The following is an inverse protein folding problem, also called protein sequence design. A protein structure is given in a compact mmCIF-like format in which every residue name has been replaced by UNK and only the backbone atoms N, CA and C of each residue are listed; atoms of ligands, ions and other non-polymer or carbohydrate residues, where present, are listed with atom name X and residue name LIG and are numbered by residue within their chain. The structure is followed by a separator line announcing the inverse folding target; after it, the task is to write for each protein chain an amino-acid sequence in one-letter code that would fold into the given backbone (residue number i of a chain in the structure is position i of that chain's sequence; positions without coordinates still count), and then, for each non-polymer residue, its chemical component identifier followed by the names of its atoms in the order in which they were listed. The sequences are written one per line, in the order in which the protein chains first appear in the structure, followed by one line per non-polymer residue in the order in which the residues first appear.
data_IF_943338270757
#
_entry.id   IF_943338270757
#
_cell.length_a   1.000
_cell.length_b   1.000
_cell.length_c   1.000
_cell.angle_alpha   90.00
_cell.angle_beta   90.00
_cell.angle_gamma   90.00
#
_symmetry.space_group_name_H-M   'P 1'
#
loop_
_entity.id
_entity.type
_entity.pdbx_description
1 polymer ?
#
# COMPACT_ATOMS: atom_id res chain seq x y z
N UNK A 1 -10.47 -12.23 4.99
CA UNK A 1 -10.63 -11.83 3.62
C UNK A 1 -8.80 -11.50 3.32
N UNK A 2 -8.61 -12.15 2.42
CA UNK A 2 -7.14 -11.71 2.25
C UNK A 2 -6.85 -10.65 1.96
N UNK A 3 -5.95 -9.67 2.00
CA UNK A 3 -5.35 -8.00 2.29
C UNK A 3 -4.72 -8.53 0.53
N UNK A 4 -5.22 -7.56 -0.10
CA UNK A 4 -5.11 -6.85 -1.46
C UNK A 4 -3.40 -7.43 -1.39
N UNK A 5 -2.64 -7.78 -2.16
CA UNK A 5 -1.25 -7.32 -2.23
C UNK A 5 -1.03 -5.95 -3.02
N UNK A 6 0.17 -4.79 -2.32
CA UNK A 6 0.98 -3.73 -2.79
C UNK A 6 1.28 -4.26 -4.04
N UNK A 7 1.58 -2.50 -4.60
CA UNK A 7 1.89 -2.55 -5.72
C UNK A 7 3.55 -2.94 -5.79
N UNK A 8 3.96 -2.66 -4.49
CA UNK A 8 5.59 -3.19 -3.98
C UNK A 8 5.60 -4.76 -3.88
N UNK A 9 4.93 -5.24 -2.94
CA UNK A 9 4.34 -7.00 -3.17
C UNK A 9 4.74 -7.84 -4.22
N UNK A 10 3.68 -7.06 -5.22
CA UNK A 10 3.67 -7.34 -6.48
C UNK A 10 5.14 -7.32 -7.66
N UNK A 11 5.56 -6.12 -7.24
CA UNK A 11 6.73 -5.97 -7.79
C UNK A 11 7.99 -7.24 -7.60
N UNK A 12 8.10 -6.78 -6.14
CA UNK A 12 8.99 -8.27 -5.25
C UNK A 12 8.88 -9.53 -6.12
N UNK A 13 7.23 -9.96 -6.31
CA UNK A 13 6.79 -11.33 -6.93
C UNK A 13 7.42 -11.59 -8.33
N UNK A 14 7.33 -10.35 -9.29
CA UNK A 14 7.58 -10.63 -10.35
C UNK A 14 9.52 -10.76 -10.42
N UNK A 15 9.74 -9.94 -9.44
CA UNK A 15 11.23 -10.08 -9.59
C UNK A 15 11.84 -11.12 -8.86
N UNK A 16 11.38 -11.90 -7.80
CA UNK A 16 11.74 -13.26 -7.33
C UNK A 16 11.55 -14.44 -8.37
N UNK A 17 10.72 -14.48 -9.08
CA UNK A 17 10.31 -15.30 -10.15
C UNK A 17 11.73 -15.33 -11.02
N UNK A 18 12.66 -13.91 -11.19
CA UNK A 18 13.66 -13.95 -12.06
C UNK A 18 14.88 -14.15 -11.38
N UNK A 19 15.32 -14.45 -10.06
CA UNK A 19 16.42 -14.65 -9.32
C UNK A 19 15.93 -15.05 -7.49
N UNK A 20 16.13 -16.08 -7.28
CA UNK A 20 15.98 -16.68 -6.08
C UNK A 20 15.62 -16.11 -4.58
N UNK A 21 14.94 -16.14 -3.58
CA UNK A 21 14.58 -16.28 -2.44
C UNK A 21 14.88 -14.77 -1.84
N UNK A 22 13.86 -14.20 -1.06
CA UNK A 22 13.37 -12.81 -0.95
C UNK A 22 12.68 -12.55 -0.45
N UNK A 23 11.59 -13.04 0.49
CA UNK A 23 10.86 -12.87 1.00
C UNK A 23 11.11 -11.91 1.87
N UNK A 24 11.04 -9.93 1.78
CA UNK A 24 11.39 -9.64 2.77
C UNK A 24 10.55 -9.42 4.17
N UNK A 25 10.86 -10.33 5.07
CA UNK A 25 10.14 -10.42 6.16
C UNK A 25 10.57 -9.28 7.42
N UNK A 26 8.82 -8.68 7.14
CA UNK A 26 8.49 -7.81 7.71
C UNK A 26 8.53 -8.23 9.51
N UNK A 27 9.38 -7.20 10.21
CA UNK A 27 8.67 -7.45 11.79
C UNK A 27 7.19 -6.98 11.79
N UNK A 28 6.52 -7.40 13.26
CA UNK A 28 5.51 -7.03 13.58
C UNK A 28 5.00 -6.03 13.99
N UNK A 29 5.80 -4.80 14.09
CA UNK A 29 5.57 -3.45 14.30
C UNK A 29 5.53 -3.04 12.49
N UNK A 30 6.38 -3.31 11.17
CA UNK A 30 6.17 -2.97 10.45
C UNK A 30 5.17 -3.43 9.33
N UNK A 31 4.64 -5.10 9.78
CA UNK A 31 3.35 -5.05 9.44
C UNK A 31 2.13 -4.15 10.30
N UNK A 32 2.87 -3.89 11.21
CA UNK A 32 0.99 -3.09 12.53
C UNK A 32 1.26 -1.88 11.06
N UNK A 33 2.13 -1.35 11.30
CA UNK A 33 2.41 -0.28 10.15
C UNK A 33 1.55 0.18 9.11
N UNK A 34 1.77 -1.05 7.70
CA UNK A 34 1.10 -1.53 6.65
C UNK A 34 -0.69 -0.83 7.42
N UNK A 35 -0.95 -2.11 8.17
CA UNK A 35 -2.13 -2.22 8.43
C UNK A 35 -3.21 -1.35 8.66
N UNK A 36 -2.08 0.16 9.91
CA UNK A 36 -2.77 1.08 9.93
C UNK A 36 -2.46 2.36 8.79
N UNK A 37 -1.92 2.16 8.14
CA UNK A 37 -1.70 2.56 7.05
C UNK A 37 -2.98 2.53 6.10
N UNK A 38 -2.86 0.86 5.66
CA UNK A 38 -4.42 0.92 4.75
C UNK A 38 -5.78 1.15 6.02
N UNK A 39 -6.25 0.77 6.93
CA UNK A 39 -6.90 1.53 7.43
C UNK A 39 -7.30 3.05 7.09
N UNK A 40 -6.20 3.43 7.65
CA UNK A 40 -6.55 5.13 7.91
C UNK A 40 -6.50 5.50 6.28
N UNK A 41 -5.94 5.32 5.50
CA UNK A 41 -6.46 5.63 3.92
C UNK A 41 -8.27 4.99 3.64
N UNK A 42 -8.12 3.52 3.29
CA UNK A 42 -9.66 3.32 3.29
C UNK A 42 -10.52 4.32 4.27
N UNK A 43 -11.02 4.83 5.39
CA UNK A 43 -11.20 6.03 6.01
C UNK A 43 -11.47 7.10 5.13
N UNK A 44 -10.20 7.86 4.87
CA UNK A 44 -10.22 8.58 3.67
C UNK A 44 -11.04 8.22 2.25
N UNK A 45 -10.45 7.14 1.69
CA UNK A 45 -11.16 6.67 0.75
C UNK A 45 -13.17 6.61 0.64
N UNK A 46 -13.13 6.16 1.82
CA UNK A 46 -14.98 6.20 2.36
C UNK A 46 -15.43 7.60 2.02
N UNK A 47 -14.40 8.38 3.20
CA UNK A 47 -15.11 9.67 3.00
C UNK A 47 -14.97 10.64 2.15
N UNK A 48 -13.95 10.41 1.03
CA UNK A 48 -13.80 11.16 -0.56
C UNK A 48 -15.35 10.35 -1.07
N UNK A 49 -15.60 9.08 -0.97
CA UNK A 49 -16.86 8.44 -1.86
C UNK A 49 -17.98 9.32 -1.32
N UNK A 50 -18.28 9.52 -0.23
CA UNK A 50 -19.61 10.10 0.28
C UNK A 50 -19.32 12.04 -0.20
N UNK A 51 -18.27 12.61 -0.10
CA UNK A 51 -18.37 14.16 0.14
C UNK A 51 -18.64 14.61 -1.52
N UNK A 52 -17.37 14.08 -2.03
CA UNK A 52 -17.31 14.12 -3.34
C UNK A 52 -18.35 13.57 -4.68
N UNK A 53 -19.45 14.64 -4.99
CA UNK A 53 -20.53 14.22 -5.70
C UNK A 53 -20.03 14.27 -7.44
N UNK A 54 -19.26 15.07 -7.62
CA UNK A 54 -19.14 15.13 -9.19
C UNK A 54 -17.70 13.88 -9.16
N UNK A 55 -18.14 13.00 -9.88
CA UNK A 55 -17.35 12.10 -10.48
C UNK A 55 -16.02 12.02 -10.71
N UNK A 56 -16.13 13.33 -11.96
CA UNK A 56 -14.41 13.19 -12.64
C UNK A 56 -13.62 13.75 -11.44
N UNK A 57 -13.77 14.38 -10.49
CA UNK A 57 -12.98 14.79 -9.42
C UNK A 57 -12.78 14.01 -8.45
N UNK A 58 -14.28 12.82 -8.02
CA UNK A 58 -14.04 11.77 -7.15
C UNK A 58 -13.42 10.72 -7.85
N UNK A 59 -13.06 10.75 -8.96
CA UNK A 59 -11.85 9.54 -9.53
C UNK A 59 -10.68 9.74 -9.22
N UNK A 60 -10.13 11.51 -9.86
CA UNK A 60 -8.45 12.19 -9.52
C UNK A 60 -8.46 11.71 -8.23
N UNK A 61 -9.78 12.15 -7.02
CA UNK A 61 -9.04 12.56 -5.61
C UNK A 61 -8.99 11.09 -5.26
N UNK A 62 -9.36 9.68 -5.68
CA UNK A 62 -9.20 8.33 -5.11
C UNK A 62 -7.84 8.02 -5.82
N UNK A 63 -7.76 8.60 -6.59
CA UNK A 63 -6.81 7.40 -7.54
C UNK A 63 -5.29 8.81 -6.46
N UNK A 64 -5.31 9.86 -6.02
CA UNK A 64 -4.28 10.38 -5.40
C UNK A 64 -4.17 10.06 -4.16
N UNK A 65 -5.66 9.38 -3.35
CA UNK A 65 -5.41 8.94 -2.19
C UNK A 65 -4.85 7.59 -2.04
N UNK A 66 -5.11 6.57 -2.95
CA UNK A 66 -4.35 5.28 -3.56
C UNK A 66 -3.30 5.62 -3.40
N UNK A 67 -2.80 5.96 -4.71
CA UNK A 67 -0.97 6.47 -4.93
C UNK A 67 -0.77 6.94 -3.54
N UNK A 68 -1.16 7.73 -2.83
CA UNK A 68 -0.60 8.46 -1.40
C UNK A 68 -0.24 6.99 -0.22
N UNK A 69 -1.38 6.13 -0.53
CA UNK A 69 -1.56 5.17 0.58
C UNK A 69 -0.13 4.11 0.25
N UNK A 70 0.11 3.22 -1.11
CA UNK A 70 1.04 2.78 -1.91
C UNK A 70 2.34 3.19 -1.86
N UNK A 71 2.74 4.68 -1.58
CA UNK A 71 3.93 5.16 -1.60
C UNK A 71 4.13 4.76 -0.38
N UNK A 72 3.27 5.10 0.60
CA UNK A 72 3.58 5.59 2.25
C UNK A 72 4.00 3.41 2.44
N UNK A 73 3.01 2.87 1.80
CA UNK A 73 3.80 1.23 2.45
C UNK A 73 5.22 0.50 1.80
N UNK A 74 5.03 1.40 0.59
CA UNK A 74 6.52 0.85 0.08
C UNK A 74 7.72 1.78 1.20
N UNK A 75 7.51 2.89 1.28
CA UNK A 75 8.72 2.96 2.32
C UNK A 75 8.65 2.42 3.50
N UNK A 76 7.33 1.48 3.97
CA UNK A 76 7.78 0.48 5.21
C UNK A 76 8.40 -0.40 4.46
N UNK A 77 8.40 -0.89 3.45
CA UNK A 77 9.17 -1.77 2.30
C UNK A 77 10.52 -1.41 2.30
N UNK A 78 10.88 -0.14 1.86
CA UNK A 78 12.06 0.20 1.76
C UNK A 78 13.03 0.18 2.85
N UNK A 79 12.09 0.71 3.92
CA UNK A 79 13.57 0.65 5.76
C UNK A 79 13.33 -0.54 6.06
N UNK A 80 12.10 -1.46 5.41
CA UNK A 80 12.60 -2.66 5.94
C UNK A 80 13.54 -3.74 5.59
N UNK A 81 13.64 -3.07 3.96
CA UNK A 81 15.46 -3.83 3.07
C UNK A 81 16.62 -3.06 3.45
N UNK A 82 16.63 -1.87 3.94
CA UNK A 82 17.85 -1.05 4.23
C UNK A 82 18.10 -1.41 5.61
N UNK A 83 17.24 -2.35 6.44
CA UNK A 83 17.63 -2.21 7.63
C UNK A 83 17.85 -4.29 8.19
N UNK A 84 18.02 -4.49 6.71
CA UNK A 84 18.21 -5.99 6.53
C UNK A 84 19.71 -6.55 6.22
#
# INVERSE_FOLDING_TARGET
MGELKSAWELAMEKTKNVGGEGALTLTADQKREIAEIRKKYEAKIAEAEIIITDPEKKEKELDYIRRERERKIEGVYEKAQKKS
#
